data_IF_818244813045
#
_entry.id   IF_818244813045
#
_cell.length_a   1.000
_cell.length_b   1.000
_cell.length_c   1.000
_cell.angle_alpha   90.00
_cell.angle_beta   90.00
_cell.angle_gamma   90.00
#
_symmetry.space_group_name_H-M   'P 1'
#
loop_
_entity.id
_entity.type
_entity.pdbx_description
1 polymer ?
#
# COMPACT_ATOMS: atom_id res chain seq x y z
N UNK A 1 -39.89 1.92 9.75
CA UNK A 1 -38.01 2.41 9.69
C UNK A 1 -37.39 0.87 9.21
N UNK A 2 -36.88 0.74 8.06
CA UNK A 2 -35.77 -0.32 8.47
C UNK A 2 -34.58 0.27 8.47
N UNK A 3 -34.04 -0.94 9.51
CA UNK A 3 -32.38 -0.41 9.58
C UNK A 3 -31.54 -1.98 9.44
N UNK A 4 -31.13 -1.86 8.67
CA UNK A 4 -30.52 -2.60 8.11
C UNK A 4 -28.98 -2.80 8.58
N UNK A 5 -28.46 -4.10 8.43
CA UNK A 5 -27.17 -4.05 9.32
C UNK A 5 -26.19 -4.26 7.81
N UNK A 6 -25.26 -3.26 7.51
CA UNK A 6 -24.05 -3.11 6.93
C UNK A 6 -22.99 -3.29 6.76
N UNK A 7 -22.39 -3.27 7.97
CA UNK A 7 -21.08 -3.69 8.48
C UNK A 7 -21.13 -4.13 9.80
N UNK A 8 -20.02 -5.25 10.12
CA UNK A 8 -19.69 -5.48 11.01
C UNK A 8 -18.23 -6.15 11.86
N UNK A 9 -17.73 -5.47 12.79
CA UNK A 9 -16.65 -6.21 13.18
C UNK A 9 -16.49 -6.37 14.71
N UNK A 10 -15.65 -7.48 14.61
CA UNK A 10 -15.61 -8.08 16.01
C UNK A 10 -14.30 -7.96 16.21
N UNK A 11 -14.07 -8.28 17.63
CA UNK A 11 -12.16 -8.59 18.49
C UNK A 11 -13.13 -9.24 19.76
N UNK A 12 -12.06 -10.46 20.05
CA UNK A 12 -12.30 -10.42 21.21
C UNK A 12 -10.67 -10.79 21.94
N UNK A 13 -11.12 -10.25 22.88
CA UNK A 13 -9.83 -10.03 23.92
C UNK A 13 -10.18 -10.46 25.44
N UNK A 14 -9.11 -10.64 25.85
CA UNK A 14 -9.07 -11.25 27.48
C UNK A 14 -9.69 -9.87 28.43
N UNK A 15 -10.44 -8.89 27.92
CA UNK A 15 -11.20 -7.72 28.83
C UNK A 15 -13.08 -8.06 28.04
N UNK A 16 -13.01 -8.97 27.43
CA UNK A 16 -14.52 -9.33 26.80
C UNK A 16 -14.56 -9.25 25.11
N UNK A 17 -15.62 -9.48 24.37
CA UNK A 17 -16.45 -9.68 22.99
C UNK A 17 -16.33 -7.98 22.66
N UNK A 18 -15.47 -7.55 21.71
CA UNK A 18 -15.96 -5.99 21.41
C UNK A 18 -16.30 -6.49 19.67
N UNK A 19 -17.41 -5.25 20.09
CA UNK A 19 -18.13 -5.15 18.40
C UNK A 19 -18.55 -3.70 17.88
N UNK A 20 -18.16 -3.56 16.54
CA UNK A 20 -18.90 -2.50 15.81
C UNK A 20 -19.83 -2.75 14.78
N UNK A 21 -20.32 -2.68 15.06
CA UNK A 21 -22.09 -2.75 14.13
C UNK A 21 -22.47 -1.33 13.58
N UNK A 22 -22.47 -1.21 12.59
CA UNK A 22 -22.81 -0.19 11.48
C UNK A 22 -24.87 -0.55 10.97
N UNK A 23 -25.21 -0.35 11.50
CA UNK A 23 -27.12 -0.25 10.70
C UNK A 23 -27.22 1.15 9.72
N UNK A 24 -27.56 0.66 8.85
CA UNK A 24 -28.65 1.72 7.90
C UNK A 24 -29.65 2.05 8.28
N UNK A 25 -30.25 3.54 8.37
CA UNK A 25 -31.54 3.42 8.77
C UNK A 25 -31.99 4.90 7.63
N UNK A 26 -33.38 4.16 7.09
CA UNK A 26 -33.83 5.43 6.33
C UNK A 26 -35.18 5.85 6.76
N UNK A 27 -34.94 6.70 7.71
CA UNK A 27 -36.04 7.25 7.86
C UNK A 27 -37.01 7.85 7.02
N UNK A 28 -36.39 8.69 5.84
CA UNK A 28 -37.07 8.92 4.93
C UNK A 28 -36.86 8.70 3.82
N UNK A 29 -37.38 8.32 2.62
CA UNK A 29 -37.20 8.35 1.46
C UNK A 29 -35.78 8.86 0.62
N UNK A 30 -34.65 8.47 0.40
CA UNK A 30 -33.55 9.46 -0.35
C UNK A 30 -33.13 9.98 0.91
N UNK A 31 -33.38 9.81 2.05
CA UNK A 31 -32.33 10.29 3.57
C UNK A 31 -32.12 9.71 4.26
N UNK A 32 -30.73 8.61 3.89
CA UNK A 32 -30.02 7.51 4.67
C UNK A 32 -29.23 8.30 5.71
N UNK A 33 -29.20 7.29 6.66
CA UNK A 33 -28.27 7.62 7.66
C UNK A 33 -27.41 6.65 8.14
N UNK A 34 -26.40 6.44 8.89
CA UNK A 34 -25.22 5.49 9.41
C UNK A 34 -25.31 5.66 10.88
N UNK A 35 -25.68 4.60 11.59
CA UNK A 35 -25.74 4.41 12.64
C UNK A 35 -24.74 3.48 13.30
N UNK A 36 -23.51 4.04 13.52
CA UNK A 36 -22.07 3.35 14.29
C UNK A 36 -22.21 2.86 15.79
N UNK A 37 -22.05 1.68 16.09
CA UNK A 37 -22.57 1.36 17.29
C UNK A 37 -21.49 0.46 17.93
N UNK A 38 -20.70 1.09 18.59
CA UNK A 38 -19.55 -0.06 19.71
C UNK A 38 -20.42 -0.42 21.04
N UNK A 39 -20.12 -1.82 21.06
CA UNK A 39 -20.65 -3.04 21.81
C UNK A 39 -19.29 -3.76 22.50
N UNK A 40 -19.62 -3.89 23.47
CA UNK A 40 -18.87 -4.80 24.96
C UNK A 40 -19.19 -5.92 25.52
N UNK A 41 -19.26 -7.22 25.24
CA UNK A 41 -20.24 -8.22 26.22
C UNK A 41 -21.59 -7.36 25.80
N UNK A 42 -22.09 -7.32 24.81
CA UNK A 42 -23.36 -7.47 24.54
C UNK A 42 -23.96 -5.46 24.71
N UNK A 43 -23.45 -4.60 25.56
CA UNK A 43 -23.79 -3.64 26.38
C UNK A 43 -23.03 -2.32 25.32
N UNK A 44 -24.19 -1.54 24.41
CA UNK A 44 -23.53 -0.03 24.06
C UNK A 44 -22.87 0.73 24.55
N UNK A 45 -21.34 1.01 24.57
CA UNK A 45 -21.11 2.00 24.99
C UNK A 45 -20.87 3.40 24.67
N UNK A 46 -20.81 3.14 23.20
CA UNK A 46 -20.66 4.18 22.48
C UNK A 46 -21.39 4.13 21.14
N UNK A 47 -22.08 5.50 20.48
CA UNK A 47 -23.38 5.36 19.23
C UNK A 47 -22.80 6.63 18.48
N UNK A 48 -22.16 6.47 17.69
CA UNK A 48 -21.88 7.69 16.14
C UNK A 48 -22.56 7.39 15.11
N UNK A 49 -23.19 8.57 14.52
CA UNK A 49 -24.34 8.83 13.70
C UNK A 49 -23.26 9.48 12.20
N UNK A 50 -23.06 9.32 10.85
CA UNK A 50 -22.88 9.51 9.93
C UNK A 50 -23.66 9.86 9.12
N UNK A 51 -23.84 10.97 8.41
CA UNK A 51 -25.15 11.30 7.37
C UNK A 51 -25.47 11.12 6.15
N UNK A 52 -24.04 10.92 5.58
CA UNK A 52 -23.15 10.30 3.94
C UNK A 52 -22.53 8.87 4.61
N UNK A 53 -22.32 7.97 3.48
CA UNK A 53 -21.66 7.02 3.03
C UNK A 53 -19.66 6.84 3.70
N UNK A 54 -19.43 8.50 3.18
CA UNK A 54 -18.06 8.81 3.65
C UNK A 54 -18.06 9.10 4.49
N UNK A 55 -18.75 9.59 5.38
CA UNK A 55 -18.81 9.82 6.53
C UNK A 55 -18.90 9.21 7.52
N UNK A 56 -19.53 7.86 7.36
CA UNK A 56 -19.87 6.85 7.99
C UNK A 56 -18.60 6.15 7.88
N UNK A 57 -17.69 5.64 6.38
CA UNK A 57 -16.64 5.04 6.64
C UNK A 57 -15.37 5.77 7.44
N UNK A 58 -15.58 7.14 7.23
CA UNK A 58 -14.11 7.79 8.13
C UNK A 58 -14.41 7.09 9.38
N UNK A 59 -15.33 7.88 10.31
CA UNK A 59 -15.73 7.10 11.73
C UNK A 59 -15.52 5.63 11.98
N UNK A 60 -16.34 4.73 10.60
CA UNK A 60 -15.96 3.23 11.07
C UNK A 60 -14.50 2.76 11.46
N UNK A 61 -13.41 3.64 10.42
CA UNK A 61 -12.08 3.38 10.73
C UNK A 61 -11.07 4.36 11.48
N UNK A 62 -11.93 5.26 11.90
CA UNK A 62 -11.36 6.51 13.23
C UNK A 62 -11.66 5.09 14.51
N UNK A 63 -12.60 4.18 14.26
CA UNK A 63 -13.02 3.40 15.42
C UNK A 63 -12.02 2.45 15.46
N UNK A 64 -12.55 1.81 14.30
CA UNK A 64 -11.30 0.85 13.82
C UNK A 64 -9.61 0.99 14.28
N UNK A 65 -9.43 2.04 13.63
CA UNK A 65 -8.00 2.95 14.15
C UNK A 65 -7.88 2.80 15.93
N UNK A 66 -8.64 3.43 16.20
CA UNK A 66 -8.73 3.53 17.88
C UNK A 66 -8.36 2.24 18.54
N UNK A 67 -8.93 1.64 17.79
CA UNK A 67 -9.43 0.18 18.77
C UNK A 67 -8.28 -0.81 18.64
N UNK A 68 -7.16 -0.51 17.37
CA UNK A 68 -6.09 -1.35 16.85
C UNK A 68 -4.76 -0.29 17.98
N UNK A 69 -5.02 0.72 18.27
CA UNK A 69 -3.86 1.07 18.94
C UNK A 69 -4.46 1.36 20.28
N UNK A 70 -4.89 1.33 20.50
CA UNK A 70 -5.46 1.53 22.54
C UNK A 70 -6.45 0.32 22.79
N UNK A 71 -6.66 -0.64 21.86
CA UNK A 71 -7.58 -1.72 22.03
C UNK A 71 -6.72 -2.84 22.23
N UNK A 72 -7.44 -3.80 23.23
CA UNK A 72 -6.84 -5.14 23.97
C UNK A 72 -6.38 -6.48 22.39
N UNK A 73 -6.86 -6.47 20.70
CA UNK A 73 -7.02 -7.29 20.32
C UNK A 73 -7.37 -6.85 18.86
N UNK A 74 -6.53 -7.06 17.33
CA UNK A 74 -7.00 -6.70 16.11
C UNK A 74 -8.62 -7.35 15.94
N UNK A 75 -9.14 -6.04 15.52
CA UNK A 75 -10.83 -6.37 15.07
C UNK A 75 -10.69 -6.96 13.50
N UNK A 76 -11.75 -8.14 13.68
CA UNK A 76 -11.44 -8.78 12.38
C UNK A 76 -13.04 -8.34 11.92
N UNK A 77 -13.19 -7.81 10.64
CA UNK A 77 -14.84 -7.76 9.66
C UNK A 77 -15.24 -8.93 9.42
N UNK A 78 -16.15 -9.06 9.87
CA UNK A 78 -17.25 -9.86 9.60
C UNK A 78 -18.30 -10.37 8.85
N UNK A 79 -18.49 -8.77 8.50
CA UNK A 79 -19.96 -8.37 7.42
C UNK A 79 -19.77 -7.02 6.71
N UNK A 80 -19.95 -7.01 5.87
CA UNK A 80 -19.76 -5.93 4.67
C UNK A 80 -20.19 -5.67 3.57
N UNK A 81 -21.53 -4.91 3.78
CA UNK A 81 -22.06 -4.29 2.04
C UNK A 81 -21.38 -3.57 1.20
N UNK A 82 -21.98 -3.74 -0.27
CA UNK A 82 -21.53 -3.61 -1.56
C UNK A 82 -21.42 -1.72 -1.27
N UNK A 83 -22.46 -1.25 -0.60
CA UNK A 83 -22.61 0.37 -0.46
C UNK A 83 -21.48 0.99 0.27
N UNK A 84 -21.26 0.10 1.51
CA UNK A 84 -20.09 1.02 2.24
C UNK A 84 -18.24 0.78 1.86
N UNK A 85 -18.53 -0.24 1.17
CA UNK A 85 -17.31 -0.36 0.55
C UNK A 85 -16.40 1.11 -0.05
N UNK A 86 -15.50 1.52 0.08
CA UNK A 86 -14.79 2.24 -0.76
C UNK A 86 -14.93 1.92 -1.93
N UNK A 87 -14.98 3.52 -3.19
CA UNK A 87 -15.14 2.74 -4.22
C UNK A 87 -14.10 2.50 -4.57
N UNK A 88 -14.26 0.70 -5.24
CA UNK A 88 -12.48 0.20 -6.06
C UNK A 88 -11.86 1.22 -6.82
N UNK A 89 -11.24 2.17 -5.94
CA UNK A 89 -10.12 2.61 -6.37
C UNK A 89 -9.31 1.44 -6.32
N UNK A 90 -9.31 0.69 -8.14
CA UNK A 90 -7.89 -0.08 -8.72
C UNK A 90 -6.43 0.88 -8.16
N UNK A 91 -6.60 2.28 -7.82
CA UNK A 91 -5.94 2.76 -7.33
C UNK A 91 -5.29 3.15 -6.17
N UNK A 92 -5.57 2.62 -4.75
CA UNK A 92 -5.62 2.17 -3.33
C UNK A 92 -4.23 0.79 -4.04
N UNK A 93 -3.04 1.51 -3.83
CA UNK A 93 -1.71 0.79 -3.69
C UNK A 93 -2.24 -0.94 -3.04
N UNK A 94 -2.18 -1.82 -3.66
CA UNK A 94 -1.80 -3.15 -3.22
C UNK A 94 -0.74 -2.91 -2.38
N UNK A 95 -0.76 -3.34 -1.21
CA UNK A 95 0.42 -3.27 -0.01
C UNK A 95 1.85 -3.91 -0.75
N UNK A 96 2.51 -2.39 -0.74
CA UNK A 96 3.55 -2.85 -1.26
C UNK A 96 4.68 -4.20 -0.70
N UNK A 97 4.51 -5.35 -0.97
CA UNK A 97 5.28 -6.36 -0.53
C UNK A 97 6.91 -6.06 -0.85
N UNK A 98 7.78 -6.04 -0.80
CA UNK A 98 8.94 -5.62 -0.43
C UNK A 98 9.39 -6.40 -1.96
N UNK A 99 10.07 -5.73 -2.91
CA UNK A 99 9.82 -6.14 -4.27
C UNK A 99 10.39 -7.18 -5.04
N UNK A 100 10.46 -8.31 -4.60
CA UNK A 100 10.60 -9.81 -4.16
C UNK A 100 12.28 -9.92 -5.55
N UNK A 101 13.30 -10.16 -4.44
CA UNK A 101 14.21 -9.89 -5.21
C UNK A 101 14.45 -10.55 -6.99
N UNK A 102 13.26 -11.91 -7.04
CA UNK A 102 13.18 -12.17 -8.46
C UNK A 102 12.47 -11.40 -9.58
N UNK A 103 11.97 -10.49 -9.01
CA UNK A 103 10.62 -9.44 -10.02
C UNK A 103 11.75 -8.08 -10.26
N UNK A 104 12.66 -7.72 -9.11
CA UNK A 104 13.58 -6.92 -9.57
C UNK A 104 14.63 -6.96 -10.35
N UNK A 105 15.34 -8.54 -10.60
CA UNK A 105 16.25 -9.26 -11.45
C UNK A 105 15.18 -8.97 -12.80
N UNK A 106 13.98 -9.89 -12.47
CA UNK A 106 13.15 -9.84 -14.10
C UNK A 106 13.42 -8.39 -14.88
N UNK A 107 12.89 -7.11 -14.09
CA UNK A 107 12.87 -5.98 -14.48
C UNK A 107 13.97 -5.74 -15.17
N UNK A 108 15.17 -6.00 -14.86
CA UNK A 108 16.31 -5.43 -15.26
C UNK A 108 16.54 -6.47 -16.59
N UNK A 109 16.47 -7.95 -16.41
CA UNK A 109 16.57 -8.66 -17.69
C UNK A 109 15.86 -7.83 -19.02
N UNK A 110 14.31 -7.42 -18.37
CA UNK A 110 13.29 -7.13 -19.54
C UNK A 110 14.04 -6.04 -20.10
N UNK A 111 14.44 -4.57 -19.50
CA UNK A 111 15.01 -3.79 -19.41
C UNK A 111 16.26 -3.77 -20.37
N UNK A 112 17.59 -4.97 -19.82
CA UNK A 112 18.71 -5.26 -21.17
C UNK A 112 18.47 -5.74 -22.17
N UNK A 113 16.91 -6.26 -22.59
CA UNK A 113 16.37 -7.41 -24.19
C UNK A 113 15.21 -5.77 -24.74
N UNK A 114 15.38 -4.84 -23.85
CA UNK A 114 14.45 -3.84 -24.46
C UNK A 114 15.59 -2.98 -25.14
N UNK A 115 16.97 -2.80 -24.59
CA UNK A 115 17.98 -1.98 -24.84
C UNK A 115 19.36 -2.33 -25.67
N UNK A 116 19.04 -3.55 -25.76
CA UNK A 116 20.45 -4.65 -26.05
C UNK A 116 19.89 -5.53 -27.37
N UNK A 117 18.69 -6.14 -26.97
CA UNK A 117 17.97 -7.04 -27.64
C UNK A 117 18.32 -8.63 -27.04
N UNK A 118 19.33 -8.29 -25.42
CA UNK A 118 19.12 -9.53 -24.56
C UNK A 118 19.55 -9.20 -22.95
N UNK A 119 19.24 -9.96 -22.82
CA UNK A 119 18.85 -9.84 -20.88
C UNK A 119 20.63 -10.08 -20.80
N UNK A 120 21.85 -11.01 -21.21
CA UNK A 120 23.01 -10.93 -20.88
C UNK A 120 24.05 -9.77 -21.30
N UNK A 121 23.45 -8.80 -22.23
CA UNK A 121 23.71 -7.44 -22.55
C UNK A 121 24.16 -6.37 -21.57
N UNK A 122 24.90 -5.66 -21.85
CA UNK A 122 25.28 -5.11 -20.82
C UNK A 122 24.70 -3.47 -21.58
N UNK A 123 24.00 -2.67 -20.77
CA UNK A 123 23.68 -1.15 -21.21
C UNK A 123 24.39 -0.21 -20.56
N UNK A 124 24.55 0.92 -21.06
CA UNK A 124 25.54 1.90 -20.62
C UNK A 124 24.59 3.13 -20.65
N UNK A 125 24.34 4.18 -19.90
CA UNK A 125 23.99 5.52 -20.07
C UNK A 125 23.26 6.29 -19.20
N UNK A 126 23.03 7.31 -19.13
CA UNK A 126 22.22 7.96 -17.73
C UNK A 126 20.64 7.43 -17.66
N UNK A 127 20.01 7.32 -16.77
CA UNK A 127 18.21 7.54 -16.01
C UNK A 127 18.09 8.47 -15.46
N UNK A 128 16.61 9.07 -15.44
CA UNK A 128 16.24 9.99 -14.95
C UNK A 128 15.59 9.27 -13.39
N UNK A 129 15.67 10.24 -12.34
CA UNK A 129 15.35 9.44 -10.81
C UNK A 129 14.29 8.71 -10.87
N UNK A 130 13.05 8.81 -11.72
CA UNK A 130 11.96 8.42 -12.09
C UNK A 130 12.30 6.84 -12.44
N UNK A 131 12.59 6.91 -13.17
CA UNK A 131 12.97 5.29 -14.33
C UNK A 131 14.18 4.55 -12.97
N UNK A 132 15.11 5.29 -12.40
CA UNK A 132 15.71 4.57 -11.75
C UNK A 132 14.73 3.90 -10.54
N UNK A 133 14.16 4.18 -10.02
CA UNK A 133 12.90 4.24 -8.68
C UNK A 133 12.23 2.86 -9.14
N UNK A 134 11.66 2.97 -10.84
CA UNK A 134 11.14 2.07 -11.31
C UNK A 134 11.75 1.01 -11.47
N UNK A 135 13.29 0.97 -12.04
CA UNK A 135 13.86 -0.07 -12.60
C UNK A 135 14.45 -1.06 -11.08
N UNK A 136 14.92 0.03 -10.27
CA UNK A 136 15.60 -0.30 -9.59
C UNK A 136 15.03 -0.02 -7.66
N UNK A 137 14.06 -0.14 -7.79
CA UNK A 137 13.30 0.31 -6.18
C UNK A 137 13.93 1.82 -5.87
N UNK A 138 15.20 1.62 -5.98
CA UNK A 138 15.74 3.37 -5.43
C UNK A 138 16.07 4.04 -6.34
N UNK A 139 16.29 5.16 -5.95
CA UNK A 139 17.52 6.61 -6.89
C UNK A 139 18.82 5.81 -6.47
N UNK A 140 19.96 5.80 -7.05
CA UNK A 140 21.42 5.68 -7.09
C UNK A 140 22.19 6.98 -7.15
N UNK A 141 21.69 8.02 -8.06
CA UNK A 141 22.37 8.82 -8.22
C UNK A 141 22.11 9.82 -9.56
N UNK A 142 22.67 10.66 -9.87
CA UNK A 142 23.09 11.35 -11.17
C UNK A 142 24.24 11.08 -11.76
N UNK A 143 24.33 10.40 -12.96
CA UNK A 143 25.84 9.85 -13.63
C UNK A 143 25.21 8.86 -14.21
N UNK A 144 26.57 8.08 -14.72
CA UNK A 144 26.47 6.98 -15.87
C UNK A 144 26.02 5.49 -15.16
N UNK A 145 25.05 5.43 -15.08
CA UNK A 145 24.60 3.68 -15.05
C UNK A 145 25.08 2.69 -16.11
N UNK A 146 25.76 1.73 -14.91
CA UNK A 146 25.66 0.86 -16.41
C UNK A 146 25.51 -1.22 -15.70
N UNK A 147 24.54 -1.05 -17.04
CA UNK A 147 23.75 -2.80 -16.20
C UNK A 147 24.42 -3.94 -16.65
N UNK A 148 24.55 -4.82 -16.06
CA UNK A 148 25.84 -5.92 -16.98
C UNK A 148 24.66 -6.96 -16.34
N UNK A 149 24.26 -7.42 -17.37
CA UNK A 149 23.09 -8.57 -17.21
C UNK A 149 24.22 -10.26 -17.00
N UNK A 150 25.24 -10.43 -18.05
CA UNK A 150 25.94 -11.35 -17.75
C UNK A 150 27.19 -11.52 -16.47
N UNK A 151 26.97 -10.08 -15.43
CA UNK A 151 27.24 -10.29 -14.02
C UNK A 151 26.36 -10.12 -12.88
N UNK A 152 25.33 -9.93 -13.16
CA UNK A 152 24.33 -9.57 -12.71
C UNK A 152 24.37 -8.42 -12.14
N UNK A 153 24.98 -7.22 -12.09
CA UNK A 153 25.62 -5.76 -12.01
C UNK A 153 25.48 -4.86 -11.89
N UNK A 154 25.14 -3.74 -11.27
CA UNK A 154 24.96 -2.68 -11.45
C UNK A 154 26.12 -1.61 -11.05
N UNK A 155 26.46 -0.26 -11.68
CA UNK A 155 27.79 0.12 -11.38
C UNK A 155 27.08 2.03 -11.71
N UNK A 156 27.58 2.69 -11.08
CA UNK A 156 27.02 3.84 -11.33
C UNK A 156 28.36 4.38 -10.56
N UNK A 157 29.11 5.69 -11.73
CA UNK A 157 29.93 6.29 -12.17
C UNK A 157 30.11 7.83 -12.86
N UNK A 158 30.20 8.51 -11.87
CA UNK A 158 30.38 9.96 -12.01
C UNK A 158 31.74 10.07 -12.46
N UNK A 159 31.45 11.62 -12.98
CA UNK A 159 32.84 12.32 -13.35
C UNK A 159 32.94 13.23 -12.37
N UNK A 160 34.85 12.92 -12.28
CA UNK A 160 35.42 14.15 -11.11
C UNK A 160 34.93 15.61 -11.41
N UNK A 161 35.31 16.02 -10.89
CA UNK A 161 34.84 17.95 -10.62
C UNK A 161 35.90 18.34 -11.87
N UNK A 162 36.59 17.40 -12.67
CA UNK A 162 38.00 18.17 -13.52
C UNK A 162 37.69 17.15 -15.10
N UNK A 163 36.55 16.45 -15.26
CA UNK A 163 36.02 15.76 -16.18
C UNK A 163 37.22 14.56 -16.45
N UNK A 164 38.48 14.50 -15.61
CA UNK A 164 39.48 13.51 -15.91
C UNK A 164 39.38 12.08 -15.47
N UNK A 165 38.62 11.69 -14.84
CA UNK A 165 38.46 10.78 -14.69
C UNK A 165 36.93 10.35 -14.05
N UNK A 166 36.34 8.66 -14.35
CA UNK A 166 35.23 8.47 -13.80
C UNK A 166 35.43 7.71 -12.70
N UNK A 167 34.57 8.32 -11.10
CA UNK A 167 34.62 7.31 -9.79
C UNK A 167 33.10 6.53 -9.93
N UNK A 168 33.51 5.59 -9.25
CA UNK A 168 32.42 4.48 -8.72
C UNK A 168 31.74 4.91 -7.93
N UNK A 169 30.71 5.26 -7.70
CA UNK A 169 30.28 5.45 -6.25
C UNK A 169 29.44 4.20 -5.73
N UNK A 170 28.60 3.66 -6.61
CA UNK A 170 27.96 2.65 -6.22
C UNK A 170 28.46 1.43 -7.10
N UNK A 171 28.79 -0.07 -6.53
CA UNK A 171 28.03 -1.54 -7.48
C UNK A 171 28.07 -2.36 -6.47
N UNK A 172 26.27 -2.84 -7.18
CA UNK A 172 25.70 -3.76 -6.70
C UNK A 172 25.52 -4.57 -7.25
N UNK A 173 24.94 -6.21 -6.52
CA UNK A 173 24.42 -7.04 -7.29
C UNK A 173 23.16 -6.88 -7.54
N UNK A 174 22.99 -7.45 -8.49
CA UNK A 174 21.17 -7.54 -8.40
C UNK A 174 20.33 -7.98 -7.37
N UNK A 175 20.93 -8.72 -6.33
CA UNK A 175 19.95 -9.92 -5.93
C UNK A 175 20.13 -8.45 -4.57
N UNK A 176 20.98 -7.73 -4.12
CA UNK A 176 21.38 -6.96 -3.51
C UNK A 176 19.90 -5.19 -3.48
N UNK A 177 19.40 -5.50 -4.65
CA UNK A 177 18.65 -4.24 -5.09
C UNK A 177 17.61 -4.31 -4.25
#
# INVERSE_FOLDING_TARGET
MSAELVERWEAAAQAGLYRIDVMRIEPRLGREYFDVRMTRDGQVYETRIGRTPAEARERVQHAVNWAIAYGPTPYKRVLRDVKLAPPCNLADKAPTLPPNRFQLAAKLALFLIKKTGTRVGKWQGTLLAAEQRALFGRFIGKGILTVDGMRERIRHSVSNSFGSRRVVTADLAWADL
#
